data_IF_688370209578
#
_entry.id   IF_688370209578
#
_cell.length_a   1.000
_cell.length_b   1.000
_cell.length_c   1.000
_cell.angle_alpha   90.00
_cell.angle_beta   90.00
_cell.angle_gamma   90.00
#
_symmetry.space_group_name_H-M   'P 1'
#
loop_
_entity.id
_entity.type
_entity.pdbx_description
1 polymer ?
#
# COMPACT_ATOMS: atom_id res chain seq x y z
N UNK A 1 -0.93 -0.93 7.15
CA UNK A 1 -1.34 0.09 8.64
C UNK A 1 -2.48 -0.72 9.05
N UNK A 2 -1.64 -1.13 10.77
CA UNK A 2 -2.70 -1.74 11.68
C UNK A 2 -4.17 -1.43 11.44
N UNK A 3 -4.59 -2.69 11.93
CA UNK A 3 -6.14 -2.10 12.25
C UNK A 3 -6.78 -3.19 13.39
N UNK A 4 -7.56 -2.89 14.63
CA UNK A 4 -8.47 -3.49 15.63
C UNK A 4 -10.06 -3.33 15.65
N UNK A 5 -10.45 -4.30 15.77
CA UNK A 5 -12.02 -4.29 15.62
C UNK A 5 -12.48 -4.77 17.02
N UNK A 6 -13.07 -4.41 17.78
CA UNK A 6 -13.50 -4.30 19.28
C UNK A 6 -14.70 -5.00 19.24
N UNK A 7 -15.35 -5.56 20.04
CA UNK A 7 -16.63 -5.53 20.57
C UNK A 7 -17.65 -4.93 21.62
N UNK A 8 -18.58 -4.55 21.93
CA UNK A 8 -18.94 -3.20 22.92
C UNK A 8 -18.45 -3.41 23.64
N UNK A 9 -18.23 -2.68 24.34
CA UNK A 9 -17.15 -2.23 25.51
C UNK A 9 -18.55 -1.87 26.68
N UNK A 10 -18.44 -2.24 28.20
CA UNK A 10 -19.32 -2.02 28.77
C UNK A 10 -18.52 -1.15 30.14
N UNK A 11 -19.13 -0.36 30.68
CA UNK A 11 -18.90 1.00 31.17
C UNK A 11 -18.25 -0.03 32.67
N UNK A 12 -16.84 0.59 32.22
CA UNK A 12 -15.28 -0.07 33.31
C UNK A 12 -14.52 -0.96 33.21
N UNK A 13 -15.04 -1.49 31.37
CA UNK A 13 -14.47 -3.09 31.08
C UNK A 13 -13.35 -2.68 29.38
N UNK A 14 -12.45 -3.06 30.04
CA UNK A 14 -12.18 -2.95 28.42
C UNK A 14 -12.51 -3.87 27.11
N UNK A 15 -12.60 -3.17 26.33
CA UNK A 15 -13.41 -3.81 25.46
C UNK A 15 -12.52 -4.79 24.50
N UNK A 16 -13.55 -6.45 24.58
CA UNK A 16 -12.65 -7.26 23.91
C UNK A 16 -12.15 -7.40 22.60
N UNK A 17 -11.18 -8.00 22.24
CA UNK A 17 -11.10 -7.51 20.29
C UNK A 17 -11.37 -8.91 19.95
N UNK A 18 -12.27 -8.66 18.92
CA UNK A 18 -12.29 -9.71 18.04
C UNK A 18 -11.77 -9.95 16.80
N UNK A 19 -10.90 -8.94 16.41
CA UNK A 19 -10.37 -9.28 15.15
C UNK A 19 -9.15 -8.16 15.06
N UNK A 20 -8.17 -8.20 14.91
CA UNK A 20 -6.88 -7.66 14.64
C UNK A 20 -5.97 -8.00 13.37
N UNK A 21 -5.58 -7.28 12.70
CA UNK A 21 -4.09 -7.21 11.00
C UNK A 21 -3.54 -6.38 10.82
N UNK A 22 -3.45 -6.07 9.70
CA UNK A 22 -2.78 -5.32 8.66
C UNK A 22 -3.31 -4.94 7.42
N UNK A 23 -3.61 -3.63 6.99
CA UNK A 23 -4.14 -3.30 5.89
C UNK A 23 -2.92 -2.85 4.96
N UNK A 24 -2.41 -3.61 4.09
CA UNK A 24 -1.40 -2.94 2.79
C UNK A 24 -2.03 -1.69 2.16
N UNK A 25 -0.97 -0.61 1.54
CA UNK A 25 -1.79 0.05 0.50
C UNK A 25 -0.38 0.76 -0.33
N UNK A 26 -0.51 0.37 -1.44
CA UNK A 26 0.05 1.41 -2.40
C UNK A 26 -0.55 2.07 -3.01
N UNK A 27 0.12 3.41 -3.68
CA UNK A 27 -0.74 4.54 -4.66
C UNK A 27 0.07 5.06 -5.72
N UNK A 28 -0.33 5.55 -6.60
CA UNK A 28 0.08 6.17 -7.45
C UNK A 28 -0.81 7.73 -7.70
N UNK A 29 0.12 8.59 -7.94
CA UNK A 29 0.07 10.26 -7.93
C UNK A 29 0.11 11.01 -7.44
N UNK A 30 -1.05 12.11 -6.93
CA UNK A 30 -0.37 13.01 -5.86
C UNK A 30 -0.08 12.66 -4.64
N UNK A 31 1.01 12.87 -3.79
CA UNK A 31 1.24 11.76 -2.76
C UNK A 31 0.97 12.52 -1.37
N UNK A 32 0.47 13.49 -1.37
CA UNK A 32 0.14 14.18 -0.53
C UNK A 32 -1.68 13.56 0.40
N UNK A 33 -2.50 13.15 -0.90
CA UNK A 33 -4.01 12.34 -0.45
C UNK A 33 -3.53 11.40 -0.20
N UNK A 34 -2.90 10.36 -0.52
CA UNK A 34 -3.17 8.92 -0.48
C UNK A 34 -2.27 8.95 1.46
N UNK A 35 -1.47 9.61 1.73
CA UNK A 35 -0.20 9.91 2.97
C UNK A 35 -1.25 10.27 3.78
N UNK A 36 -1.93 11.50 3.92
CA UNK A 36 -3.22 11.95 4.75
C UNK A 36 -4.06 11.26 4.94
N UNK A 37 -4.15 10.60 3.59
CA UNK A 37 -5.55 9.45 4.33
C UNK A 37 -4.74 8.33 5.00
N UNK A 38 -3.97 7.32 4.65
CA UNK A 38 -3.15 6.23 5.49
C UNK A 38 -2.81 6.72 7.20
N UNK A 39 -2.78 7.98 7.32
CA UNK A 39 -2.36 8.57 8.48
C UNK A 39 -4.11 8.74 9.44
N UNK A 40 -4.82 9.30 8.28
CA UNK A 40 -6.33 9.22 9.17
C UNK A 40 -6.90 7.98 9.44
N UNK A 41 -6.97 6.75 8.48
CA UNK A 41 -7.42 5.82 8.54
C UNK A 41 -6.33 4.38 9.14
N UNK A 42 -5.59 4.85 9.50
CA UNK A 42 -4.95 3.88 10.78
C UNK A 42 -5.29 4.34 12.08
N UNK A 43 -5.43 5.73 12.28
CA UNK A 43 -5.58 6.40 13.63
C UNK A 43 -7.29 5.45 13.44
N UNK A 44 -8.39 5.87 12.60
CA UNK A 44 -9.43 5.13 12.69
C UNK A 44 -9.37 3.87 12.87
N UNK A 45 -9.09 2.65 12.18
CA UNK A 45 -8.57 1.15 11.89
C UNK A 45 -8.35 1.09 13.32
N UNK A 46 -7.55 1.67 14.36
CA UNK A 46 -6.98 1.27 15.25
C UNK A 46 -7.94 1.17 16.63
N UNK A 47 -8.99 2.00 16.19
CA UNK A 47 -10.21 1.04 17.34
C UNK A 47 -11.34 1.03 16.77
N UNK A 48 -11.71 0.09 15.64
CA UNK A 48 -12.86 0.41 14.78
C UNK A 48 -13.64 -1.09 15.88
N UNK A 49 -15.48 -0.75 16.01
CA UNK A 49 -16.14 -1.71 17.03
C UNK A 49 -17.31 -1.95 16.03
N UNK A 50 -17.03 -3.58 15.88
CA UNK A 50 -18.27 -4.34 15.39
C UNK A 50 -19.48 -4.99 16.74
N UNK A 51 -20.38 -4.92 16.39
CA UNK A 51 -21.38 -5.73 17.36
C UNK A 51 -21.77 -7.23 16.88
N UNK A 52 -20.88 -8.69 17.58
CA UNK A 52 -20.91 -9.74 17.10
C UNK A 52 -22.57 -10.13 16.83
N UNK A 53 -22.52 -10.75 15.37
CA UNK A 53 -24.28 -11.09 14.97
C UNK A 53 -24.90 -9.74 14.42
N UNK A 54 -24.43 -8.75 14.48
CA UNK A 54 -25.40 -7.42 13.81
C UNK A 54 -24.76 -7.18 12.88
N UNK A 55 -23.35 -6.79 13.18
CA UNK A 55 -22.29 -5.80 12.20
C UNK A 55 -21.35 -7.40 11.29
N UNK A 56 -20.84 -6.64 10.29
CA UNK A 56 -20.28 -7.49 9.48
C UNK A 56 -19.02 -6.92 9.79
N UNK A 57 -18.23 -7.66 10.00
CA UNK A 57 -16.37 -7.18 10.28
C UNK A 57 -15.19 -7.41 9.83
N UNK A 58 -15.96 -8.12 8.40
CA UNK A 58 -14.90 -9.31 7.27
C UNK A 58 -14.51 -7.71 6.43
N UNK A 59 -13.06 -8.67 5.33
CA UNK A 59 -12.70 -7.51 4.58
C UNK A 59 -13.64 -6.40 3.49
N UNK A 60 -14.43 -7.06 3.82
CA UNK A 60 -15.63 -6.35 2.52
C UNK A 60 -16.40 -4.92 2.98
N UNK A 61 -16.89 -5.66 4.78
CA UNK A 61 -17.07 -4.16 5.33
C UNK A 61 -15.93 -3.29 5.81
N UNK A 62 -14.95 -4.09 6.11
CA UNK A 62 -13.70 -3.01 5.91
C UNK A 62 -13.42 -1.99 4.69
N UNK A 63 -13.26 -2.48 3.78
CA UNK A 63 -13.09 -1.72 2.55
C UNK A 63 -14.08 -0.56 2.21
N UNK A 64 -15.36 -1.40 1.60
CA UNK A 64 -16.23 -0.27 2.84
C UNK A 64 -16.36 0.68 3.11
N UNK A 65 -15.67 0.60 4.36
CA UNK A 65 -15.35 1.51 5.51
C UNK A 65 -14.18 2.80 4.98
N UNK A 66 -13.26 1.94 4.45
CA UNK A 66 -12.10 2.50 4.34
C UNK A 66 -12.41 3.69 3.05
N UNK A 67 -13.24 3.01 1.88
CA UNK A 67 -13.63 3.62 0.91
C UNK A 67 -14.66 5.08 0.92
N UNK A 68 -15.51 5.05 2.16
CA UNK A 68 -16.07 5.98 2.69
C UNK A 68 -15.45 7.05 3.03
N UNK A 69 -14.37 6.93 3.74
CA UNK A 69 -13.14 7.67 4.92
C UNK A 69 -12.46 8.14 3.06
N UNK A 70 -12.15 7.58 2.19
CA UNK A 70 -11.46 7.90 1.03
C UNK A 70 -12.24 9.00 0.50
N UNK A 71 -14.05 8.36 0.33
CA UNK A 71 -14.38 9.65 -0.95
C UNK A 71 -14.79 10.89 0.06
N UNK A 72 -14.96 11.45 1.26
CA UNK A 72 -15.27 11.59 2.19
C UNK A 72 -13.51 12.89 2.61
N UNK A 73 -12.69 12.48 2.62
CA UNK A 73 -11.28 12.94 2.24
C UNK A 73 -10.86 14.03 1.21
N UNK A 74 -11.47 13.00 -0.15
CA UNK A 74 -11.22 13.26 -1.62
C UNK A 74 -12.01 14.41 -1.72
N UNK A 75 -13.12 14.27 -1.60
CA UNK A 75 -14.28 15.77 -2.01
C UNK A 75 -13.95 16.75 -1.16
N UNK A 76 -13.52 16.82 0.20
CA UNK A 76 -12.99 18.27 1.14
C UNK A 76 -11.57 18.55 0.19
N UNK A 77 -11.12 17.65 -0.34
CA UNK A 77 -9.39 17.77 -0.77
C UNK A 77 -9.84 18.84 -1.92
N UNK A 78 -10.71 17.85 -2.90
CA UNK A 78 -10.81 18.56 -4.57
C UNK A 78 -11.75 19.80 -4.68
N UNK A 79 -12.12 20.20 -3.60
CA UNK A 79 -13.28 21.48 -3.34
C UNK A 79 -11.47 22.50 -2.74
N UNK A 80 -10.69 22.05 -2.76
CA UNK A 80 -9.64 23.30 -2.54
C UNK A 80 -8.22 23.24 -3.68
N UNK A 81 -8.63 21.80 -4.26
CA UNK A 81 -7.09 22.05 -5.67
C UNK A 81 -8.16 22.37 -7.87
N UNK A 82 -9.57 22.54 -7.25
CA UNK A 82 -9.97 22.81 -7.95
C UNK A 82 -10.12 21.54 -9.46
N UNK A 83 -10.54 20.57 -8.79
CA UNK A 83 -10.61 19.44 -9.52
C UNK A 83 -9.31 18.13 -10.13
N UNK A 84 -8.20 18.83 -9.92
CA UNK A 84 -6.79 18.71 -10.75
C UNK A 84 -6.37 17.36 -9.75
N UNK A 85 -7.18 16.31 -9.02
CA UNK A 85 -6.65 15.66 -8.54
C UNK A 85 -6.23 14.44 -8.90
N UNK A 86 -5.21 13.67 -9.06
CA UNK A 86 -5.32 12.13 -9.99
C UNK A 86 -4.91 11.42 -9.18
N UNK A 87 -5.13 10.20 -8.93
CA UNK A 87 -4.51 9.29 -7.43
C UNK A 87 -5.47 8.19 -7.60
N UNK A 88 -4.44 6.60 -7.60
CA UNK A 88 -4.55 5.84 -7.89
C UNK A 88 -4.13 5.15 -6.24
N UNK A 89 -5.14 3.87 -5.86
CA UNK A 89 -4.80 3.59 -4.55
C UNK A 89 -5.26 1.88 -4.41
N UNK A 90 -4.49 1.24 -4.21
CA UNK A 90 -5.07 -0.24 -4.02
C UNK A 90 -4.11 -0.85 -2.87
N UNK A 91 -5.32 -1.10 -1.68
CA UNK A 91 -5.00 -1.58 -0.67
C UNK A 91 -5.49 -2.88 -0.59
N UNK A 92 -5.53 -4.09 0.89
CA UNK A 92 -5.90 -5.29 0.73
C UNK A 92 -5.33 -5.62 2.06
N UNK A 93 -6.09 -6.82 2.66
CA UNK A 93 -5.68 -7.11 4.12
C UNK A 93 -6.47 -9.03 3.88
N UNK A 94 -5.81 -9.79 4.83
CA UNK A 94 -6.57 -10.68 4.97
C UNK A 94 -7.71 -11.05 5.36
N UNK A 95 -8.88 -11.59 4.42
CA UNK A 95 -10.30 -11.73 4.76
C UNK A 95 -10.34 -13.64 5.76
N UNK A 96 -11.11 -13.65 6.92
CA UNK A 96 -10.92 -14.76 7.64
C UNK A 96 -12.56 -15.48 7.00
N UNK A 97 -12.82 -14.91 6.60
CA UNK A 97 -14.57 -15.14 6.68
C UNK A 97 -14.02 -15.95 5.24
N UNK A 98 -13.05 -15.24 3.96
CA UNK A 98 -12.92 -15.97 2.68
C UNK A 98 -11.77 -16.99 3.09
N UNK A 99 -10.86 -16.94 3.50
CA UNK A 99 -9.55 -17.60 4.27
C UNK A 99 -8.64 -17.39 2.81
N UNK A 100 -8.51 -15.93 2.61
CA UNK A 100 -7.81 -15.35 1.55
C UNK A 100 -7.28 -13.71 1.45
N UNK A 101 -6.48 -13.39 1.33
CA UNK A 101 -6.13 -12.22 0.86
C UNK A 101 -7.15 -11.37 0.17
N UNK A 102 -8.13 -10.31 0.24
CA UNK A 102 -8.74 -9.56 -0.65
C UNK A 102 -8.20 -8.42 -0.73
N UNK A 103 -8.19 -7.89 -2.13
CA UNK A 103 -6.97 -6.38 -2.82
C UNK A 103 -8.33 -5.62 -3.35
N UNK A 104 -8.41 -4.46 -3.22
CA UNK A 104 -9.05 -3.48 -3.97
C UNK A 104 -8.39 -2.55 -4.64
N UNK A 105 -9.27 -1.72 -5.46
CA UNK A 105 -8.62 -0.29 -5.61
C UNK A 105 -9.88 0.70 -6.47
N UNK A 106 -8.97 1.59 -5.54
CA UNK A 106 -9.63 2.82 -5.58
C UNK A 106 -9.62 3.77 -6.83
N UNK A 107 -9.83 4.84 -7.25
CA UNK A 107 -9.19 5.40 -8.19
C UNK A 107 -10.30 6.79 -8.44
N UNK A 108 -9.44 8.04 -8.42
CA UNK A 108 -9.93 9.61 -8.41
C UNK A 108 -9.16 10.36 -9.04
N UNK A 109 -9.95 10.63 -10.59
CA UNK A 109 -9.53 11.11 -11.38
C UNK A 109 -10.42 12.81 -11.48
N UNK A 110 -10.42 13.65 -12.64
CA UNK A 110 -10.84 14.90 -12.86
C UNK A 110 -12.11 14.46 -13.37
N UNK A 111 -12.12 13.25 -14.23
CA UNK A 111 -13.36 13.05 -14.66
C UNK A 111 -14.58 11.63 -13.75
N UNK A 112 -13.92 11.47 -12.78
CA UNK A 112 -13.94 9.99 -12.72
C UNK A 112 -14.91 10.22 -10.54
N UNK A 113 -15.99 9.75 -10.84
CA UNK A 113 -16.51 9.44 -9.66
C UNK A 113 -15.93 8.61 -8.64
N UNK A 114 -15.10 8.43 -7.39
CA UNK A 114 -14.61 7.68 -6.65
C UNK A 114 -15.07 5.75 -7.01
N UNK A 115 -14.43 5.13 -7.17
CA UNK A 115 -15.26 3.81 -6.97
C UNK A 115 -14.36 3.08 -6.23
N UNK A 116 -14.70 1.35 -5.86
CA UNK A 116 -14.01 0.55 -5.11
C UNK A 116 -14.43 -0.46 -5.80
N UNK A 117 -13.51 -0.98 -6.57
CA UNK A 117 -13.68 -2.45 -7.15
C UNK A 117 -12.29 -3.69 -6.35
N UNK A 118 -13.17 -4.80 -6.44
CA UNK A 118 -11.80 -5.68 -6.22
C UNK A 118 -10.79 -6.02 -6.91
N UNK A 119 -9.80 -6.30 -6.95
CA UNK A 119 -8.94 -7.10 -8.17
C UNK A 119 -8.51 -7.54 -7.79
N UNK A 120 -7.01 -8.85 -8.53
CA UNK A 120 -6.59 -9.75 -8.26
C UNK A 120 -7.21 -11.11 -7.90
N UNK A 121 -8.38 -11.12 -8.53
CA UNK A 121 -9.30 -12.35 -7.90
C UNK A 121 -8.52 -13.70 -7.88
N UNK A 122 -7.89 -13.66 -9.06
CA UNK A 122 -7.09 -14.98 -9.48
C UNK A 122 -5.63 -15.49 -9.27
N UNK A 123 -5.04 -15.97 -9.11
CA UNK A 123 -3.78 -16.17 -8.78
C UNK A 123 -3.11 -15.79 -9.90
N UNK A 124 -1.52 -15.25 -10.18
CA UNK A 124 -1.55 -14.77 -11.42
C UNK A 124 -1.94 -13.73 -12.00
N UNK A 125 -2.59 -13.04 -11.27
CA UNK A 125 -2.78 -11.47 -11.80
C UNK A 125 -2.11 -10.62 -11.25
N UNK A 126 -1.80 -9.16 -11.91
CA UNK A 126 -1.12 -7.90 -11.60
C UNK A 126 -1.74 -6.75 -11.53
N UNK A 127 -1.86 -5.76 -10.70
CA UNK A 127 -2.68 -4.53 -10.80
C UNK A 127 -1.44 -3.96 -11.02
N UNK A 128 -1.56 -2.85 -12.09
CA UNK A 128 -0.28 -2.04 -12.29
C UNK A 128 -0.90 -0.40 -12.50
N UNK A 129 -0.32 0.59 -11.60
CA UNK A 129 -0.43 2.04 -11.42
C UNK A 129 0.10 2.66 -11.77
N UNK A 130 0.19 4.22 -12.52
CA UNK A 130 0.77 5.25 -12.60
C UNK A 130 1.35 5.56 -14.16
N UNK A 131 2.44 6.67 -14.11
CA UNK A 131 2.90 6.65 -15.38
C UNK A 131 3.44 5.92 -16.31
N UNK A 132 4.29 4.93 -15.87
CA UNK A 132 4.98 3.48 -16.12
C UNK A 132 4.26 2.38 -16.51
N UNK A 133 3.07 2.48 -16.36
CA UNK A 133 1.96 1.46 -16.11
C UNK A 133 1.84 0.56 -17.70
N UNK A 134 1.99 1.56 -18.49
CA UNK A 134 1.97 0.86 -19.99
C UNK A 134 3.51 0.13 -20.56
N UNK A 135 4.22 0.44 -19.86
CA UNK A 135 6.16 0.04 -20.18
C UNK A 135 5.90 -1.43 -18.99
N UNK A 136 5.62 -1.03 -18.10
CA UNK A 136 5.56 -2.27 -16.75
C UNK A 136 4.55 -3.49 -17.41
N UNK A 137 3.66 -3.12 -17.93
CA UNK A 137 2.48 -4.41 -18.53
C UNK A 137 3.06 -4.65 -20.25
N UNK A 138 3.97 -3.89 -20.67
CA UNK A 138 4.54 -4.94 -21.57
C UNK A 138 5.87 -5.73 -21.39
N UNK A 139 6.67 -4.95 -20.39
CA UNK A 139 7.28 -6.04 -20.03
C UNK A 139 7.19 -7.39 -19.45
N UNK A 140 6.03 -7.50 -18.46
CA UNK A 140 5.87 -8.41 -17.81
C UNK A 140 4.85 -9.15 -18.71
N UNK A 141 4.51 -8.61 -19.78
CA UNK A 141 3.31 -9.76 -20.58
C UNK A 141 4.05 -10.99 -21.01
N UNK A 142 3.69 -12.38 -20.54
CA UNK A 142 4.21 -13.45 -20.98
C UNK A 142 5.08 -14.16 -19.67
N UNK A 143 5.33 -13.24 -19.16
CA UNK A 143 6.26 -13.78 -17.77
C UNK A 143 5.53 -13.71 -16.74
N UNK A 144 6.69 -15.21 -15.90
CA UNK A 144 6.04 -15.59 -14.96
C UNK A 144 6.06 -14.24 -13.68
N UNK A 145 4.87 -14.19 -12.69
CA UNK A 145 4.63 -12.95 -12.31
C UNK A 145 6.02 -13.69 -10.55
N UNK A 146 6.65 -13.35 -10.52
CA UNK A 146 7.48 -13.65 -9.05
C UNK A 146 8.16 -11.89 -8.82
N UNK A 147 9.17 -11.99 -7.50
CA UNK A 147 9.17 -11.21 -7.35
C UNK A 147 10.63 -10.66 -7.89
N UNK A 148 11.09 -11.43 -8.42
CA UNK A 148 12.33 -11.36 -9.83
C UNK A 148 11.89 -10.45 -10.87
N UNK A 149 10.87 -10.88 -11.41
CA UNK A 149 10.04 -10.38 -12.74
C UNK A 149 9.61 -8.93 -12.39
N UNK A 150 8.91 -9.07 -11.68
CA UNK A 150 8.26 -7.96 -10.99
C UNK A 150 9.44 -7.05 -10.86
N UNK A 151 10.29 -7.16 -9.27
CA UNK A 151 11.14 -6.15 -9.44
C UNK A 151 12.13 -5.53 -10.95
N UNK A 152 12.29 -6.79 -11.40
CA UNK A 152 12.83 -6.46 -12.21
C UNK A 152 12.32 -5.78 -14.04
N UNK A 153 11.15 -5.87 -13.99
CA UNK A 153 10.36 -4.84 -14.72
C UNK A 153 10.43 -3.15 -14.36
N UNK A 154 10.15 -3.41 -13.33
CA UNK A 154 10.02 -2.13 -11.92
C UNK A 154 11.52 -1.33 -12.52
N UNK A 155 12.59 -1.92 -12.38
CA UNK A 155 13.94 -1.49 -12.41
C UNK A 155 14.19 -1.14 -14.01
N UNK A 156 13.41 -1.46 -15.20
CA UNK A 156 13.71 -1.67 -15.96
C UNK A 156 13.06 -0.02 -16.58
N UNK A 157 11.86 -0.18 -15.81
CA UNK A 157 10.82 1.10 -16.46
C UNK A 157 11.46 2.81 -15.88
N UNK A 158 12.20 2.14 -14.37
CA UNK A 158 13.04 3.52 -13.77
C UNK A 158 14.42 4.12 -14.87
N UNK A 159 14.72 3.05 -15.42
CA UNK A 159 16.12 3.31 -15.66
C UNK A 159 16.07 3.72 -17.35
N UNK A 160 14.32 4.00 -17.78
CA UNK A 160 14.47 3.81 -19.38
C UNK A 160 14.76 5.56 -18.84
N UNK A 161 14.93 5.66 -19.87
CA UNK A 161 15.19 7.57 -20.18
C UNK A 161 14.06 7.68 -21.26
N UNK A 162 13.08 7.11 -22.20
CA UNK A 162 11.92 7.72 -23.06
C UNK A 162 10.95 7.17 -21.67
N UNK A 163 10.85 6.85 -20.30
CA UNK A 163 10.18 6.94 -19.31
C UNK A 163 10.15 7.97 -18.33
N UNK A 164 10.70 9.44 -18.75
CA UNK A 164 10.99 10.31 -17.74
C UNK A 164 10.10 10.55 -16.41
N UNK A 165 8.91 10.30 -16.31
CA UNK A 165 7.83 10.47 -15.38
C UNK A 165 8.14 9.21 -13.77
N UNK A 166 8.87 8.34 -14.96
CA UNK A 166 9.05 7.36 -13.69
C UNK A 166 10.86 7.45 -12.81
N UNK A 167 10.93 7.06 -11.83
CA UNK A 167 12.18 7.47 -11.40
C UNK A 167 12.08 6.74 -9.78
N UNK A 168 13.36 6.97 -8.95
CA UNK A 168 13.18 6.87 -7.77
C UNK A 168 13.53 5.32 -7.34
N UNK A 169 12.91 4.98 -6.24
CA UNK A 169 13.58 3.20 -5.98
C UNK A 169 12.28 2.75 -5.24
N UNK A 170 12.57 1.56 -5.30
CA UNK A 170 11.91 0.64 -5.28
C UNK A 170 11.91 0.35 -4.00
N UNK A 171 10.35 0.58 -3.67
CA UNK A 171 9.86 -0.24 -1.65
C UNK A 171 9.02 -1.53 -2.47
N UNK A 172 9.14 -2.28 -1.83
CA UNK A 172 8.47 -3.49 -1.43
C UNK A 172 7.92 -4.07 -0.04
N UNK A 173 6.66 -4.80 0.09
CA UNK A 173 6.33 -5.38 1.08
C UNK A 173 4.97 -6.26 0.64
N UNK A 174 5.62 -7.73 1.62
CA UNK A 174 3.92 -8.64 1.56
C UNK A 174 3.76 -8.66 2.35
N UNK A 175 2.21 -9.35 2.16
CA UNK A 175 1.09 -9.75 3.14
C UNK A 175 1.42 -10.98 3.62
N UNK A 176 1.98 -11.38 4.91
CA UNK A 176 2.10 -12.85 5.12
C UNK A 176 0.35 -13.42 6.07
N UNK A 177 -0.10 -14.05 5.81
CA UNK A 177 -1.70 -14.10 6.58
C UNK A 177 -2.35 -12.75 7.30
N UNK A 178 -2.24 -12.11 8.12
CA UNK A 178 -2.63 -10.81 9.20
C UNK A 178 -2.25 -9.63 8.89
N UNK A 179 -0.62 -10.10 8.69
CA UNK A 179 0.73 -9.25 8.61
C UNK A 179 1.15 -8.60 7.35
N UNK A 180 1.43 -7.47 7.20
CA UNK A 180 2.06 -6.75 6.36
C UNK A 180 3.54 -6.57 6.69
N UNK A 181 4.69 -6.90 6.02
CA UNK A 181 6.18 -6.84 6.05
C UNK A 181 6.46 -5.74 5.46
N UNK A 182 6.76 -4.52 5.66
CA UNK A 182 7.96 -3.72 4.50
C UNK A 182 8.97 -4.44 4.60
N UNK A 183 10.00 -4.93 3.52
CA UNK A 183 11.07 -5.40 2.68
C UNK A 183 12.29 -3.56 2.68
N UNK A 184 13.26 -3.49 3.28
CA UNK A 184 13.91 -2.53 2.30
C UNK A 184 14.48 -3.39 0.95
N UNK A 185 15.02 -2.64 -0.19
CA UNK A 185 15.54 -3.05 -1.09
C UNK A 185 17.21 -2.65 -1.33
N UNK A 186 18.20 -3.80 -1.42
CA UNK A 186 19.50 -3.63 -1.61
C UNK A 186 19.92 -4.01 -2.82
N UNK A 187 20.23 -2.53 -3.35
CA UNK A 187 21.16 -2.43 -4.76
C UNK A 187 22.55 -2.52 -4.79
N UNK A 188 23.33 -3.44 -5.03
CA UNK A 188 24.54 -3.64 -4.77
C UNK A 188 25.18 -3.02 -6.19
N UNK A 189 25.50 -1.40 -6.03
CA UNK A 189 26.27 -0.81 -7.19
C UNK A 189 26.98 -0.12 -6.51
N UNK A 190 28.54 -1.26 -6.12
CA UNK A 190 29.63 -0.81 -5.90
C UNK A 190 29.84 -0.69 -4.30
N UNK A 191 29.55 -1.39 -3.32
CA UNK A 191 29.85 -1.02 -2.15
C UNK A 191 28.47 -0.47 -1.66
N UNK A 192 27.35 0.26 -1.94
CA UNK A 192 26.68 1.36 -1.73
C UNK A 192 25.51 0.63 -1.16
N UNK A 193 25.19 0.17 0.06
CA UNK A 193 23.59 0.20 0.63
C UNK A 193 22.35 0.87 0.82
N UNK A 194 21.30 1.04 -0.14
CA UNK A 194 20.68 2.15 0.20
C UNK A 194 19.24 1.73 0.82
N UNK A 195 18.62 2.30 1.53
CA UNK A 195 17.14 1.85 2.16
C UNK A 195 16.06 3.01 2.39
N UNK A 196 14.90 2.24 1.49
CA UNK A 196 13.89 3.00 1.48
C UNK A 196 12.62 3.17 2.25
N UNK A 197 12.01 3.88 2.54
CA UNK A 197 10.71 3.97 3.15
C UNK A 197 9.80 5.36 3.02
N UNK A 198 8.66 5.05 2.48
CA UNK A 198 7.65 6.40 2.38
C UNK A 198 8.20 7.18 1.34
N UNK A 199 9.43 8.47 1.34
CA UNK A 199 10.22 8.96 0.51
C UNK A 199 11.48 9.03 1.14
N UNK A 200 11.65 8.58 2.09
CA UNK A 200 13.61 8.78 2.55
C UNK A 200 14.06 7.93 2.62
N UNK A 201 15.52 8.09 2.14
CA UNK A 201 16.91 7.32 2.13
C UNK A 201 16.96 7.16 3.85
N UNK A 202 16.86 5.96 4.24
CA UNK A 202 17.63 5.78 5.76
C UNK A 202 18.99 5.78 5.50
N UNK A 203 19.64 5.86 4.63
CA UNK A 203 21.02 5.78 4.41
C UNK A 203 21.73 6.81 3.71
N UNK A 204 20.24 8.27 4.06
CA UNK A 204 21.43 9.60 3.34
C UNK A 204 22.16 9.89 4.54
N UNK A 205 23.11 11.02 4.52
CA UNK A 205 24.37 11.49 5.38
C UNK A 205 22.96 11.84 6.74
N UNK A 206 22.14 12.65 6.57
CA UNK A 206 21.36 12.93 7.06
C UNK A 206 20.42 11.87 8.46
N UNK A 207 20.60 10.51 8.34
CA UNK A 207 20.61 9.83 8.79
C UNK A 207 21.46 9.03 9.33
N UNK A 208 22.37 8.63 8.50
CA UNK A 208 23.92 7.93 8.90
C UNK A 208 24.94 8.54 9.61
N UNK A 209 25.21 9.78 9.77
CA UNK A 209 26.49 10.56 10.08
C UNK A 209 25.61 11.36 11.42
N UNK A 210 24.50 11.13 12.15
CA UNK A 210 23.83 11.62 12.86
C UNK A 210 23.31 11.29 13.87
N UNK A 211 22.65 10.17 13.34
CA UNK A 211 21.95 9.12 14.59
C UNK A 211 22.74 7.71 14.84
N UNK A 212 23.55 7.30 14.21
CA UNK A 212 23.94 5.87 14.23
C UNK A 212 23.00 4.75 15.07
N UNK A 213 21.55 4.94 14.72
CA UNK A 213 20.41 4.07 14.46
C UNK A 213 20.06 3.61 13.34
N UNK A 214 20.37 2.61 13.11
CA UNK A 214 20.17 1.46 11.63
C UNK A 214 18.76 1.17 12.06
N UNK A 215 18.07 1.03 10.84
CA UNK A 215 16.30 0.79 11.14
C UNK A 215 16.70 -1.08 10.93
N UNK A 216 15.94 -1.84 12.40
CA UNK A 216 16.15 -3.28 11.84
C UNK A 216 14.73 -3.98 10.64
N UNK A 217 15.26 -3.84 9.19
CA UNK A 217 13.92 -3.55 8.32
C UNK A 217 14.85 -5.48 7.76
N UNK A 218 13.42 -6.38 7.19
CA UNK A 218 13.89 -7.16 6.27
C UNK A 218 14.16 -6.87 5.14
N UNK A 219 15.21 -7.11 4.41
CA UNK A 219 16.11 -7.04 3.17
C UNK A 219 15.81 -7.75 2.13
N UNK A 220 15.25 -7.39 0.98
CA UNK A 220 15.66 -8.29 -0.59
C UNK A 220 16.98 -7.75 -1.25
N UNK A 221 17.63 -8.78 -1.88
CA UNK A 221 19.02 -8.60 -1.97
C UNK A 221 18.73 -8.31 -3.80
N UNK A 222 19.03 -7.38 -4.23
CA UNK A 222 18.38 -7.67 -5.70
C UNK A 222 19.74 -8.17 -6.75
N UNK A 223 21.16 -8.13 -6.25
CA UNK A 223 22.01 -9.29 -6.83
C UNK A 223 21.46 -10.48 -7.19
N UNK A 224 20.20 -11.20 -5.85
CA UNK A 224 20.25 -12.45 -5.91
C UNK A 224 18.86 -12.43 -6.59
N UNK A 225 18.19 -11.36 -6.96
CA UNK A 225 16.86 -11.49 -7.53
C UNK A 225 16.90 -11.17 -8.96
N UNK A 226 17.60 -10.63 -9.38
CA UNK A 226 17.77 -10.29 -10.80
C UNK A 226 19.23 -10.61 -11.16
#
# INVERSE_FOLDING_TARGET
MPYNIYGPAIDGEEPSLIRCGDIAITFAGYSIIPLMMKEALAEILFKVQAVPGWSDYDMDALSKFIFHAFDTIARDADFKTNGKINVGIIFGGWCEKACKHRIYKMELTETTIPSLTEVLLQPGEIEVMGSGKAEAERILEGQPLTPRTIVGALKSVIDDPEVPSVGGNIQYGDLDANRFRPHGVIEINGNYVHYWRGLIDLNSEEFTNSTSLIPNIPHIDLAKIL
#
